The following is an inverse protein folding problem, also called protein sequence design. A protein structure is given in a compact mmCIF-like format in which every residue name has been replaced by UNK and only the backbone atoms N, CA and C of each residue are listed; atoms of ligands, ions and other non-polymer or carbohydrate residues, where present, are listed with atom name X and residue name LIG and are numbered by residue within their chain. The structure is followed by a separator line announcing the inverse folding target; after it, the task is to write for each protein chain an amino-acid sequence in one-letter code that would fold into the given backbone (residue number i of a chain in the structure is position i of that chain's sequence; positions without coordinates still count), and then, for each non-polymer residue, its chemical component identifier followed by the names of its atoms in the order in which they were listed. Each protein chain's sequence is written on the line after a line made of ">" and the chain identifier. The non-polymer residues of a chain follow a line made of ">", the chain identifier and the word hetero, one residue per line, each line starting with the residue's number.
data_IF_195132610455
#
_entry.id   IF_195132610455
#
_cell.length_a   1.000
_cell.length_b   1.000
_cell.length_c   1.000
_cell.angle_alpha   90.00
_cell.angle_beta   90.00
_cell.angle_gamma   90.00
#
_symmetry.space_group_name_H-M   'P 1'
#
loop_
_entity.id
_entity.type
_entity.pdbx_description
1 polymer ?
#
# COMPACT_ATOMS: atom_id res chain seq x y z
N UNK A 1 2.15 -4.54 22.80
CA UNK A 1 2.50 -3.88 21.44
C UNK A 1 3.03 -2.86 21.07
N UNK A 2 4.40 -2.67 20.63
CA UNK A 2 5.06 -1.69 19.92
C UNK A 2 3.79 -1.22 18.67
N UNK A 3 4.33 0.32 18.62
CA UNK A 3 3.44 0.99 17.14
C UNK A 3 4.05 0.46 15.88
N UNK A 4 5.57 0.14 16.58
CA UNK A 4 6.33 -0.63 15.39
C UNK A 4 5.95 -1.50 14.77
N UNK A 5 5.13 -2.94 15.97
CA UNK A 5 4.64 -3.94 15.67
C UNK A 5 3.36 -4.16 14.37
N UNK A 6 2.80 -2.76 14.69
CA UNK A 6 1.79 -2.32 14.18
C UNK A 6 1.82 -2.15 12.43
N UNK A 7 2.92 -1.34 12.38
CA UNK A 7 3.44 -0.67 10.86
C UNK A 7 3.73 -2.31 9.95
N UNK A 8 4.59 -3.04 10.80
CA UNK A 8 5.15 -4.31 10.12
C UNK A 8 3.74 -5.30 9.50
N UNK A 9 2.61 -5.25 10.13
CA UNK A 9 1.67 -5.73 9.95
C UNK A 9 0.86 -5.54 8.83
N UNK A 10 0.57 -4.20 8.83
CA UNK A 10 -0.32 -3.42 7.53
C UNK A 10 1.12 -3.65 6.65
N UNK A 11 2.64 -3.84 6.51
CA UNK A 11 3.34 -3.74 5.28
C UNK A 11 3.29 -4.98 5.18
N UNK A 12 3.12 -5.85 5.43
CA UNK A 12 2.68 -7.28 4.98
C UNK A 12 1.27 -7.37 4.50
N UNK A 13 0.44 -6.98 4.79
CA UNK A 13 -1.16 -7.06 4.49
C UNK A 13 -1.08 -6.34 2.99
N UNK A 14 -0.49 -5.41 2.86
CA UNK A 14 0.04 -4.86 1.03
C UNK A 14 0.47 -5.65 0.63
N UNK A 15 2.05 -6.13 0.97
CA UNK A 15 2.54 -7.20 0.31
C UNK A 15 1.69 -8.33 -0.23
N UNK A 16 1.32 -8.72 0.70
CA UNK A 16 0.59 -10.41 0.77
C UNK A 16 -0.52 -9.94 -0.33
N UNK A 17 -1.74 -8.42 -0.66
CA UNK A 17 -2.73 -8.20 -1.34
C UNK A 17 -2.13 -8.45 -2.53
N UNK A 18 -0.72 -7.67 -2.82
CA UNK A 18 0.27 -7.42 -4.38
C UNK A 18 0.31 -8.79 -4.71
N UNK A 19 0.88 -9.51 -3.95
CA UNK A 19 1.50 -10.65 -4.35
C UNK A 19 0.72 -12.00 -4.91
N UNK A 20 -1.12 -11.66 -4.08
CA UNK A 20 -2.05 -12.32 -4.56
C UNK A 20 -2.84 -12.09 -5.52
N UNK A 21 -2.40 -10.56 -6.15
CA UNK A 21 -3.99 -10.19 -7.18
C UNK A 21 -2.97 -9.65 -7.98
N UNK A 22 -1.59 -9.06 -7.71
CA UNK A 22 -0.90 -8.53 -8.80
C UNK A 22 -1.07 -7.06 -8.61
N UNK A 23 -0.43 -6.27 -9.93
CA UNK A 23 -0.75 -4.55 -9.37
C UNK A 23 -1.98 -3.88 -9.15
N UNK A 24 -2.25 -3.11 -8.78
CA UNK A 24 -3.60 -2.91 -8.06
C UNK A 24 -3.82 -1.14 -8.00
N UNK A 25 -4.61 -0.39 -7.94
CA UNK A 25 -5.05 0.74 -7.77
C UNK A 25 -5.14 1.33 -5.65
N UNK A 26 -4.45 2.28 -5.38
CA UNK A 26 -4.39 2.50 -3.87
C UNK A 26 -6.12 2.07 -3.40
N UNK A 27 -6.85 2.96 -4.06
CA UNK A 27 -8.15 2.42 -3.58
C UNK A 27 -8.19 0.60 -3.86
N UNK A 28 -7.86 0.46 -4.23
CA UNK A 28 -8.75 -1.26 -4.24
C UNK A 28 -7.40 -1.68 -2.85
N UNK A 29 -6.73 -1.32 -2.61
CA UNK A 29 -5.96 -1.91 -1.30
C UNK A 29 -6.67 -1.21 -0.18
N UNK A 30 -6.90 -0.17 -0.29
CA UNK A 30 -7.07 0.56 0.80
C UNK A 30 -9.20 0.27 1.13
N UNK A 31 -9.91 -0.58 0.01
CA UNK A 31 -10.88 -1.33 0.09
C UNK A 31 -10.77 -2.52 0.81
N UNK A 32 -9.43 -3.25 0.22
CA UNK A 32 -9.43 -4.37 0.91
C UNK A 32 -9.13 -4.43 2.30
N UNK A 33 -8.17 -3.64 2.54
CA UNK A 33 -7.39 -3.87 4.08
C UNK A 33 -8.71 -2.74 5.51
N UNK A 34 -9.37 -2.18 4.99
CA UNK A 34 -10.34 -1.42 5.35
C UNK A 34 -9.66 0.29 5.97
N UNK A 35 -8.74 0.44 5.45
CA UNK A 35 -8.78 1.39 6.15
C UNK A 35 -8.34 2.91 4.68
N UNK A 36 -8.16 4.19 4.65
CA UNK A 36 -8.02 5.02 4.08
C UNK A 36 -7.35 5.03 3.32
N UNK A 37 -7.89 5.40 1.97
CA UNK A 37 -6.97 5.56 0.75
C UNK A 37 -5.43 6.35 0.77
N UNK A 38 -5.84 7.35 1.15
CA UNK A 38 -4.67 8.62 1.94
C UNK A 38 -3.39 7.72 2.78
N UNK A 39 -3.55 6.42 3.75
CA UNK A 39 -3.03 5.43 4.78
C UNK A 39 -2.41 5.04 3.55
N UNK A 40 -3.35 4.24 2.56
CA UNK A 40 -2.29 3.24 1.76
C UNK A 40 -0.59 4.28 0.93
N UNK A 41 -1.29 5.59 0.30
CA UNK A 41 -0.86 6.14 -0.18
C UNK A 41 0.49 6.52 0.43
N UNK A 42 0.39 7.01 1.71
CA UNK A 42 1.61 7.70 2.58
C UNK A 42 2.58 5.93 3.19
N UNK A 43 2.11 4.72 2.56
CA UNK A 43 2.75 3.77 2.83
C UNK A 43 3.32 3.27 1.62
N UNK A 44 2.86 3.15 0.34
CA UNK A 44 3.60 2.91 -0.32
C UNK A 44 4.40 3.62 -0.92
N UNK A 45 4.72 4.66 -0.04
CA UNK A 45 5.55 6.23 -0.47
C UNK A 45 6.68 5.61 0.26
N UNK A 46 6.12 4.90 1.47
CA UNK A 46 7.43 4.41 1.96
C UNK A 46 8.12 2.94 1.79
N UNK A 47 7.40 2.34 1.15
CA UNK A 47 7.55 0.82 1.29
C UNK A 47 8.82 0.61 -0.39
N UNK A 48 8.27 1.94 -1.49
CA UNK A 48 8.80 1.58 -2.78
C UNK A 48 10.50 1.96 -2.68
N UNK A 49 10.75 3.62 -1.89
CA UNK A 49 12.16 3.65 -1.61
C UNK A 49 12.98 2.37 -0.85
N UNK A 50 11.95 1.56 -0.09
CA UNK A 50 12.90 0.28 0.20
C UNK A 50 13.29 -0.54 -0.54
N UNK A 51 12.45 -0.46 -1.49
CA UNK A 51 12.65 -1.82 -3.02
C UNK A 51 11.76 -2.67 -2.57
N UNK A 52 10.54 -2.62 -1.44
CA UNK A 52 9.70 -3.91 -1.65
C UNK A 52 8.68 -3.74 -2.51
N UNK A 53 8.18 -2.51 -2.95
CA UNK A 53 7.44 -2.91 -3.92
C UNK A 53 8.05 -1.48 -4.99
N UNK A 54 7.39 -1.82 -6.16
CA UNK A 54 7.71 -0.56 -7.48
C UNK A 54 6.40 0.32 -7.81
N UNK A 55 6.76 1.89 -7.99
CA UNK A 55 5.69 2.07 -8.19
C UNK A 55 5.87 2.60 -10.07
N UNK A 56 5.14 2.05 -10.79
CA UNK A 56 5.00 1.78 -12.03
C UNK A 56 4.51 2.77 -12.95
N UNK A 57 3.17 3.33 -12.54
CA UNK A 57 2.25 3.73 -12.82
C UNK A 57 1.66 5.23 -12.21
N UNK A 58 1.90 6.46 -12.82
CA UNK A 58 1.48 7.51 -12.04
C UNK A 58 0.79 8.27 -13.42
N UNK A 59 -0.25 8.71 -13.25
CA UNK A 59 -1.32 9.67 -13.81
C UNK A 59 -1.71 10.66 -13.02
N UNK A 60 -2.15 11.76 -14.23
CA UNK A 60 -2.48 13.09 -13.90
C UNK A 60 -4.24 12.70 -12.74
N UNK A 61 -4.33 13.03 -11.71
CA UNK A 61 -5.49 12.85 -11.02
C UNK A 61 -6.60 13.65 -12.05
N UNK A 62 -7.85 12.95 -12.42
CA UNK A 62 -8.87 13.37 -13.05
C UNK A 62 -10.20 13.51 -12.19
N UNK A 63 -10.56 14.71 -11.77
CA UNK A 63 -12.45 14.19 -11.17
C UNK A 63 -13.40 14.69 -12.04
#
# INVERSE_FOLDING_TARGET
>A
MRMDDWWGEIDDAILGYLASNGPAESRQIAAHLNISEGAVTSLLSILAPEGKIRIARVELHRE
#
